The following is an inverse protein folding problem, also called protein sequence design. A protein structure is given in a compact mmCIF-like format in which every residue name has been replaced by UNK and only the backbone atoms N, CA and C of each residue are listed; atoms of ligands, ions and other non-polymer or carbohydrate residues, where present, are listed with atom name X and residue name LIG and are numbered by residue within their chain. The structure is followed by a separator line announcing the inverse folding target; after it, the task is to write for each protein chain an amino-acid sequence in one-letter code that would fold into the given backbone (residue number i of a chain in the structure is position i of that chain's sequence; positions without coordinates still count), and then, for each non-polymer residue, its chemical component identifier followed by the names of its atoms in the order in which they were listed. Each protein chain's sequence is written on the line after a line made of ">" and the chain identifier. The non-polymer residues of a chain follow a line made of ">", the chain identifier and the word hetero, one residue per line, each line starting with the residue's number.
data_IF_649996729654
#
_entry.id   IF_649996729654
#
_cell.length_a   1.000
_cell.length_b   1.000
_cell.length_c   1.000
_cell.angle_alpha   90.00
_cell.angle_beta   90.00
_cell.angle_gamma   90.00
#
_symmetry.space_group_name_H-M   'P 1'
#
loop_
_entity.id
_entity.type
_entity.pdbx_description
1 polymer ?
#
# COMPACT_ATOMS: atom_id res chain seq x y z
N UNK A 1 -27.74 1.05 -14.78
CA UNK A 1 -27.34 1.75 -16.16
C UNK A 1 -25.82 1.01 -15.52
N UNK A 2 -25.68 -0.62 -16.05
CA UNK A 2 -24.29 -1.15 -16.32
C UNK A 2 -23.56 -0.58 -17.85
N UNK A 3 -22.83 0.71 -17.73
CA UNK A 3 -22.00 1.03 -18.65
C UNK A 3 -21.34 -0.18 -19.25
N UNK A 4 -21.51 -0.85 -19.07
CA UNK A 4 -20.11 -2.12 -20.20
C UNK A 4 -19.54 -1.65 -20.35
N UNK A 5 -18.18 -1.11 -20.31
CA UNK A 5 -16.85 -1.11 -20.91
C UNK A 5 -16.11 -1.74 -22.06
N UNK A 6 -17.43 -2.59 -23.15
CA UNK A 6 -17.49 -3.30 -24.10
C UNK A 6 -16.52 -2.06 -25.18
N UNK A 7 -16.73 -1.02 -25.08
CA UNK A 7 -15.99 0.15 -26.09
C UNK A 7 -14.55 0.19 -25.74
N UNK A 8 -14.07 -0.23 -24.20
CA UNK A 8 -12.75 0.45 -23.93
C UNK A 8 -12.07 -0.79 -24.04
N UNK A 9 -12.80 -1.87 -23.14
CA UNK A 9 -11.62 -2.92 -22.37
C UNK A 9 -11.26 -3.92 -23.54
N UNK A 10 -11.58 -3.96 -24.52
CA UNK A 10 -10.76 -4.68 -25.62
C UNK A 10 -9.94 -3.56 -26.98
N UNK A 11 -9.95 -2.56 -26.37
CA UNK A 11 -8.76 -1.92 -27.31
C UNK A 11 -7.43 -2.08 -26.79
N UNK A 12 -6.73 -2.10 -28.46
CA UNK A 12 -5.20 -2.17 -28.13
C UNK A 12 -4.20 -1.43 -27.12
N UNK A 13 -3.49 -1.74 -26.65
CA UNK A 13 -2.31 -0.70 -25.93
C UNK A 13 -1.68 -0.23 -26.96
N UNK A 14 -1.76 1.23 -26.88
CA UNK A 14 -1.19 1.97 -28.14
C UNK A 14 0.54 2.09 -27.51
N UNK A 15 1.01 1.17 -27.97
CA UNK A 15 2.71 0.49 -27.61
C UNK A 15 3.47 1.06 -29.13
N UNK A 16 2.97 1.08 -29.93
CA UNK A 16 3.02 0.88 -31.24
C UNK A 16 2.02 2.38 -31.74
N UNK A 17 1.51 2.80 -31.20
CA UNK A 17 0.94 4.44 -31.76
C UNK A 17 2.30 5.23 -31.69
N UNK A 18 3.03 5.13 -33.07
CA UNK A 18 4.07 6.76 -32.89
C UNK A 18 4.05 7.74 -32.00
N UNK A 19 2.56 8.41 -31.90
CA UNK A 19 2.37 9.66 -31.24
C UNK A 19 2.06 9.48 -29.53
N UNK A 20 1.95 8.08 -29.31
CA UNK A 20 2.12 7.85 -28.29
C UNK A 20 3.65 7.58 -27.48
N UNK A 21 4.57 6.64 -28.22
CA UNK A 21 5.81 6.48 -27.67
C UNK A 21 6.97 8.43 -27.79
N UNK A 22 6.18 8.64 -29.18
CA UNK A 22 7.20 9.75 -28.61
C UNK A 22 6.49 10.85 -27.83
N UNK A 23 5.06 10.98 -27.38
CA UNK A 23 4.94 11.82 -26.29
C UNK A 23 5.80 11.31 -25.30
N UNK A 24 5.35 10.09 -24.49
CA UNK A 24 5.86 9.15 -23.55
C UNK A 24 7.66 8.56 -24.27
N UNK A 25 8.34 8.36 -23.77
CA UNK A 25 9.73 8.29 -24.51
C UNK A 25 9.99 6.81 -23.06
N UNK A 26 10.02 5.78 -23.62
CA UNK A 26 10.54 5.04 -22.31
C UNK A 26 11.45 5.66 -21.78
N UNK A 27 12.18 5.59 -20.25
CA UNK A 27 12.82 5.47 -19.75
C UNK A 27 14.12 4.13 -19.36
N UNK A 28 15.23 4.93 -19.98
CA UNK A 28 16.32 3.95 -19.71
C UNK A 28 16.51 3.23 -18.80
N UNK A 29 17.35 2.13 -18.56
CA UNK A 29 17.52 1.86 -17.42
C UNK A 29 18.42 2.06 -16.62
N UNK A 30 19.64 2.88 -17.02
CA UNK A 30 20.38 3.94 -16.15
C UNK A 30 19.48 4.79 -15.44
N UNK A 31 18.76 5.78 -16.21
CA UNK A 31 17.17 6.69 -15.90
C UNK A 31 17.12 6.07 -14.88
N UNK A 32 15.81 4.69 -15.01
CA UNK A 32 15.73 3.71 -13.58
C UNK A 32 16.51 3.90 -12.46
N UNK A 33 17.48 3.16 -12.80
CA UNK A 33 18.53 3.24 -11.47
C UNK A 33 18.41 4.42 -10.72
N UNK A 34 18.77 5.60 -11.26
CA UNK A 34 18.55 6.79 -10.76
C UNK A 34 17.55 7.11 -9.24
N UNK A 35 16.57 6.55 -9.74
CA UNK A 35 15.50 7.20 -8.60
C UNK A 35 15.87 6.38 -7.51
N UNK A 36 16.50 5.25 -7.47
CA UNK A 36 16.88 4.27 -6.31
C UNK A 36 18.69 4.74 -5.94
N UNK A 37 19.13 5.90 -6.51
CA UNK A 37 20.07 6.29 -6.41
C UNK A 37 19.97 6.61 -4.68
N UNK A 38 19.58 7.78 -4.13
CA UNK A 38 19.53 8.15 -2.46
C UNK A 38 18.88 6.99 -1.77
N UNK A 39 18.64 5.65 -2.24
CA UNK A 39 18.63 4.89 -1.20
C UNK A 39 20.16 3.87 -1.19
N UNK A 40 21.11 3.89 -2.02
CA UNK A 40 22.03 3.41 -2.38
C UNK A 40 23.10 2.95 -0.66
N UNK A 41 22.85 4.04 -0.20
CA UNK A 41 23.95 4.05 1.34
C UNK A 41 23.44 3.19 1.77
N UNK A 42 21.97 2.55 1.63
CA UNK A 42 21.17 1.55 2.68
C UNK A 42 21.75 0.06 2.68
N UNK A 43 22.52 -0.38 1.07
CA UNK A 43 23.58 -1.35 1.50
C UNK A 43 24.69 -1.10 2.71
N UNK A 44 24.24 -2.21 3.53
CA UNK A 44 25.16 -2.26 4.80
C UNK A 44 24.82 -1.98 6.17
N UNK A 45 23.20 -1.42 5.88
CA UNK A 45 22.36 -0.96 7.00
C UNK A 45 21.26 -1.75 7.46
N UNK A 46 21.51 -2.79 7.06
CA UNK A 46 20.46 -4.02 7.75
C UNK A 46 19.67 -4.10 8.91
N UNK A 47 21.14 -4.14 10.09
CA UNK A 47 20.84 -3.92 11.17
C UNK A 47 19.58 -2.60 11.63
N UNK A 48 19.81 -1.27 11.26
CA UNK A 48 18.88 -0.20 11.60
C UNK A 48 17.81 -0.70 10.57
N UNK A 49 17.58 -0.89 9.62
CA UNK A 49 16.46 -1.35 8.81
C UNK A 49 14.98 -2.52 10.02
N UNK A 50 16.07 -3.50 10.40
CA UNK A 50 15.43 -4.25 11.47
C UNK A 50 15.00 -3.87 12.29
N UNK A 51 15.93 -2.74 12.76
CA UNK A 51 15.46 -1.96 14.18
C UNK A 51 14.39 -0.79 13.91
N UNK A 52 13.98 -0.73 12.65
CA UNK A 52 13.15 0.59 12.38
C UNK A 52 11.60 -0.53 12.10
N UNK A 53 11.71 -1.65 11.47
CA UNK A 53 10.63 -2.12 11.15
C UNK A 53 10.10 -2.95 12.51
N UNK A 54 10.61 -3.23 13.37
CA UNK A 54 10.30 -3.02 14.76
C UNK A 54 9.92 -2.50 15.21
N UNK A 55 10.11 -1.28 15.05
CA UNK A 55 9.16 -0.06 16.00
C UNK A 55 8.07 0.25 15.36
N UNK A 56 7.60 -0.22 13.83
CA UNK A 56 7.00 0.00 13.42
C UNK A 56 5.61 -0.87 13.71
N UNK A 57 5.85 -2.03 14.00
CA UNK A 57 5.35 -3.35 14.62
C UNK A 57 4.64 -2.63 15.47
N UNK A 58 5.41 -2.63 16.89
CA UNK A 58 5.44 -1.56 17.84
C UNK A 58 4.12 -0.47 18.21
N UNK A 59 4.20 0.31 16.96
CA UNK A 59 3.39 1.54 16.71
C UNK A 59 2.15 1.02 16.09
N UNK A 60 2.08 0.02 15.79
CA UNK A 60 0.52 -0.31 14.54
C UNK A 60 -0.24 -1.15 16.25
N UNK A 61 0.55 -1.71 16.63
CA UNK A 61 -0.15 -2.60 18.23
C UNK A 61 -0.58 -1.71 18.71
N UNK A 62 -0.33 0.10 19.08
CA UNK A 62 -0.39 0.64 20.36
C UNK A 62 -1.82 1.84 19.51
N UNK A 63 -1.85 1.83 18.02
CA UNK A 63 -2.51 2.30 17.60
C UNK A 63 -3.94 1.71 17.84
N UNK A 64 -4.19 0.73 17.87
CA UNK A 64 -5.61 -0.43 17.67
C UNK A 64 -5.94 -0.46 19.33
N UNK A 65 -5.38 -0.10 19.98
CA UNK A 65 -6.19 0.26 21.51
C UNK A 65 -7.01 1.67 21.65
N UNK A 66 -8.29 1.91 20.55
CA UNK A 66 -8.95 2.82 20.85
C UNK A 66 -10.28 1.89 21.15
N UNK A 67 -10.22 1.95 22.92
CA UNK A 67 -11.44 2.46 23.86
C UNK A 67 -12.22 1.40 23.31
N UNK A 68 -12.70 0.74 24.21
CA UNK A 68 -14.20 0.10 24.20
C UNK A 68 -14.59 -0.32 25.54
N UNK A 69 -14.75 0.52 27.01
CA UNK A 69 -15.19 -0.02 28.09
C UNK A 69 -15.82 -0.10 28.34
N UNK A 70 -17.24 -0.34 27.46
CA UNK A 70 -18.44 -0.73 27.84
C UNK A 70 -19.11 -2.27 27.44
N UNK A 71 -18.12 -3.04 27.12
CA UNK A 71 -18.12 -4.37 27.42
C UNK A 71 -18.64 -4.58 28.77
N UNK A 72 -19.39 -4.24 29.78
CA UNK A 72 -20.43 -4.80 30.70
C UNK A 72 -21.29 -5.99 30.53
N UNK A 73 -20.89 -7.17 30.82
CA UNK A 73 -21.53 -7.93 30.34
C UNK A 73 -23.19 -7.67 30.63
N UNK A 74 -24.03 -7.50 30.50
CA UNK A 74 -25.22 -7.42 30.95
C UNK A 74 -25.70 -8.45 32.14
N UNK A 75 -25.91 -8.66 32.88
CA UNK A 75 -26.01 -9.71 33.84
C UNK A 75 -27.11 -10.15 33.50
N UNK A 76 -27.63 -11.55 33.32
CA UNK A 76 -28.65 -12.05 33.09
C UNK A 76 -29.62 -12.21 33.69
N UNK A 77 -30.52 -11.92 33.85
CA UNK A 77 -31.91 -11.64 34.76
C UNK A 77 -31.75 -13.48 35.64
N UNK A 78 -32.07 -12.95 37.15
CA UNK A 78 -32.17 -13.32 38.10
C UNK A 78 -32.64 -12.45 38.46
N UNK A 79 -34.34 -12.23 38.80
CA UNK A 79 -35.17 -13.56 39.45
C UNK A 79 -36.98 -13.23 39.17
N UNK A 80 -36.89 -14.41 38.78
CA UNK A 80 -38.73 -13.82 38.51
C UNK A 80 -39.12 -15.50 39.76
N UNK A 81 -39.16 -15.48 40.99
CA UNK A 81 -39.94 -16.09 41.95
C UNK A 81 -40.15 -15.09 43.18
#
# INVERSE_FOLDING_TARGET
>A
MVDDYKDIINLPYPRNDWNFLMKHPRMSMEARAKIFHPFAALRGHAEALDATAERKVDSVENEFVLEDPDMVMPEEGSDFL
#
